data_IF_773480476166
#
_entry.id   IF_773480476166
#
_cell.length_a   1.000
_cell.length_b   1.000
_cell.length_c   1.000
_cell.angle_alpha   90.00
_cell.angle_beta   90.00
_cell.angle_gamma   90.00
#
_symmetry.space_group_name_H-M   'P 1'
#
loop_
_entity.id
_entity.type
_entity.pdbx_description
1 polymer ?
#
# COMPACT_ATOMS: atom_id res chain seq x y z
N UNK A 1 13.07 12.82 3.11
CA UNK A 1 13.97 11.45 2.88
C UNK A 1 13.78 10.75 3.93
N UNK A 2 13.15 9.44 3.39
CA UNK A 2 13.12 8.03 4.38
C UNK A 2 13.40 7.93 5.58
N UNK A 3 13.63 7.68 6.54
CA UNK A 3 14.14 7.52 7.87
C UNK A 3 14.27 5.83 8.50
N UNK A 4 15.12 5.02 9.39
CA UNK A 4 15.00 4.21 10.01
C UNK A 4 13.52 4.10 10.95
N UNK A 5 13.08 5.31 11.11
CA UNK A 5 11.86 5.43 12.13
C UNK A 5 10.57 5.03 11.43
N UNK A 6 10.23 5.77 10.38
CA UNK A 6 9.46 5.62 9.28
C UNK A 6 9.33 4.12 9.00
N UNK A 7 10.25 3.35 8.76
CA UNK A 7 9.93 1.88 8.70
C UNK A 7 9.79 1.50 9.20
N UNK A 8 9.79 1.56 10.85
CA UNK A 8 9.71 1.12 12.09
C UNK A 8 8.16 1.78 12.42
N UNK A 9 7.51 2.44 11.63
CA UNK A 9 6.24 3.10 12.59
C UNK A 9 5.02 1.83 12.13
N UNK A 10 5.10 1.45 10.62
CA UNK A 10 3.74 0.98 10.04
C UNK A 10 4.28 -0.60 10.16
N UNK A 11 3.30 -1.21 9.66
CA UNK A 11 3.86 -2.40 9.30
C UNK A 11 4.10 -2.64 7.64
N UNK A 12 3.73 -1.47 6.60
CA UNK A 12 4.11 -1.87 5.66
C UNK A 12 5.83 -1.33 5.17
N UNK A 13 5.76 -0.54 6.28
CA UNK A 13 7.89 0.11 5.95
C UNK A 13 8.63 -1.12 6.85
N UNK A 14 8.29 -2.12 7.51
CA UNK A 14 8.76 -3.41 8.34
C UNK A 14 8.83 -4.54 7.13
N UNK A 15 7.78 -4.03 6.49
CA UNK A 15 7.43 -5.40 5.54
C UNK A 15 8.81 -5.13 4.33
N UNK A 16 8.39 -3.73 3.80
CA UNK A 16 9.53 -3.28 2.84
C UNK A 16 10.74 -3.77 3.46
N UNK A 17 11.24 -3.33 4.19
CA UNK A 17 12.35 -3.76 4.91
C UNK A 17 13.00 -5.10 4.77
N UNK A 18 11.99 -5.70 5.05
CA UNK A 18 11.92 -7.36 4.79
C UNK A 18 12.43 -7.52 3.41
N UNK A 19 11.34 -7.26 2.42
CA UNK A 19 11.43 -7.80 0.97
C UNK A 19 12.72 -7.01 0.79
N UNK A 20 13.35 -6.18 0.71
CA UNK A 20 14.51 -5.44 0.36
C UNK A 20 15.32 -6.60 0.58
N UNK A 21 15.82 -6.64 1.63
CA UNK A 21 16.52 -7.92 2.29
C UNK A 21 16.78 -9.01 1.14
N UNK A 22 15.54 -10.14 1.47
CA UNK A 22 14.83 -10.59 0.48
C UNK A 22 15.31 -10.86 -1.21
N UNK A 23 15.20 -9.88 -1.57
CA UNK A 23 15.49 -9.24 -2.94
C UNK A 23 16.89 -8.55 -2.88
N UNK A 24 17.58 -8.01 -2.54
CA UNK A 24 18.72 -7.54 -2.31
C UNK A 24 19.94 -8.59 -2.23
N UNK A 25 19.56 -9.80 -1.04
CA UNK A 25 19.89 -10.88 -0.74
C UNK A 25 20.18 -12.59 -1.75
N UNK A 26 19.79 -12.22 -3.04
CA UNK A 26 19.94 -12.85 -4.12
C UNK A 26 19.23 -14.31 -3.44
N UNK A 27 20.25 -15.25 -4.43
CA UNK A 27 19.99 -16.60 -4.06
C UNK A 27 21.21 -17.07 -3.56
N UNK A 28 21.59 -16.37 -2.27
CA UNK A 28 22.65 -16.96 -1.30
C UNK A 28 21.94 -17.83 -0.51
N UNK A 29 22.63 -18.98 0.20
CA UNK A 29 22.62 -19.98 1.31
C UNK A 29 22.06 -19.32 2.31
N UNK A 30 22.38 -17.84 3.03
CA UNK A 30 21.95 -17.46 4.16
C UNK A 30 19.96 -16.76 3.45
N UNK A 31 19.99 -16.16 2.71
CA UNK A 31 18.87 -16.06 1.81
C UNK A 31 18.11 -16.95 1.80
N UNK A 32 18.34 -18.09 1.77
CA UNK A 32 17.25 -19.37 1.45
C UNK A 32 17.41 -19.67 3.20
N UNK A 33 17.76 -19.87 3.71
CA UNK A 33 17.78 -20.59 5.06
C UNK A 33 16.55 -19.34 6.14
N UNK A 34 16.91 -17.77 5.34
CA UNK A 34 16.32 -17.16 5.86
C UNK A 34 14.35 -17.20 5.58
N UNK A 35 14.42 -17.40 4.20
CA UNK A 35 13.09 -17.96 3.61
C UNK A 35 12.58 -18.91 4.47
N UNK A 36 13.21 -19.85 4.43
CA UNK A 36 13.09 -21.22 5.31
C UNK A 36 12.02 -21.37 6.69
N UNK A 37 13.30 -20.51 7.26
CA UNK A 37 13.02 -19.99 8.43
C UNK A 37 11.40 -19.33 8.95
N UNK A 38 11.54 -17.86 8.09
CA UNK A 38 10.28 -17.12 8.11
C UNK A 38 8.98 -18.19 7.54
N UNK A 39 9.51 -19.15 6.57
CA UNK A 39 7.99 -19.82 6.49
C UNK A 39 7.71 -20.76 7.26
N UNK A 40 8.35 -21.67 8.53
CA UNK A 40 8.12 -21.60 9.61
C UNK A 40 7.87 -21.10 10.24
N UNK A 41 7.90 -20.03 10.62
CA UNK A 41 7.74 -18.90 11.49
C UNK A 41 6.19 -18.45 11.44
N UNK A 42 5.82 -18.21 10.24
CA UNK A 42 4.56 -17.92 9.52
C UNK A 42 3.60 -19.18 9.91
N UNK A 43 4.31 -20.88 9.80
CA UNK A 43 3.11 -21.70 9.83
C UNK A 43 2.76 -21.34 11.45
N UNK A 44 4.01 -21.38 12.26
CA UNK A 44 3.74 -21.36 13.99
C UNK A 44 2.90 -20.64 14.12
N UNK A 45 2.63 -19.07 14.26
CA UNK A 45 2.57 -18.14 14.22
C UNK A 45 0.83 -18.58 13.77
N UNK A 46 0.70 -18.39 12.52
CA UNK A 46 -1.11 -18.56 12.28
C UNK A 46 -1.40 -19.79 13.04
N UNK A 47 -0.53 -21.01 13.33
CA UNK A 47 -1.16 -22.12 14.39
C UNK A 47 -1.54 -21.62 15.74
N UNK A 48 -1.19 -21.00 16.50
CA UNK A 48 -1.04 -19.84 17.45
C UNK A 48 -2.00 -19.67 17.52
N UNK A 49 -2.68 -18.60 16.70
CA UNK A 49 -3.62 -17.75 16.24
C UNK A 49 -4.76 -19.11 16.36
N UNK A 50 -4.81 -20.32 16.15
CA UNK A 50 -6.08 -21.52 16.13
C UNK A 50 -6.54 -21.26 14.69
N UNK A 51 -5.67 -20.80 13.50
CA UNK A 51 -5.97 -20.93 12.11
C UNK A 51 -5.07 -21.90 12.12
N UNK A 52 -6.10 -22.96 10.95
CA UNK A 52 -5.37 -24.36 10.05
C UNK A 52 -4.57 -24.06 9.04
N UNK A 53 -3.16 -24.84 8.47
CA UNK A 53 -2.12 -24.61 8.33
C UNK A 53 -2.29 -25.86 7.47
N UNK A 54 -2.32 -26.17 5.75
CA UNK A 54 -2.21 -27.22 5.28
C UNK A 54 -0.92 -27.22 4.63
N UNK A 55 0.06 -28.43 5.20
CA UNK A 55 0.89 -28.55 4.86
C UNK A 55 1.20 -29.98 4.09
N UNK A 56 1.49 -29.64 2.41
CA UNK A 56 0.97 -30.94 1.75
C UNK A 56 2.46 -31.16 1.74
N UNK A 57 2.75 -33.06 2.69
CA UNK A 57 3.64 -33.68 2.53
C UNK A 57 4.72 -33.21 3.15
N UNK A 58 4.98 -32.13 3.32
CA UNK A 58 5.43 -31.82 4.73
C UNK A 58 5.32 -31.96 6.46
N UNK A 59 6.35 -32.48 6.97
CA UNK A 59 6.35 -32.72 8.31
C UNK A 59 6.41 -31.25 9.06
N UNK A 60 5.86 -30.99 9.90
CA UNK A 60 6.21 -29.83 10.79
C UNK A 60 7.74 -29.77 11.73
N UNK A 61 7.65 -28.53 11.18
CA UNK A 61 9.64 -28.25 11.24
C UNK A 61 9.74 -27.06 12.67
N UNK A 62 10.57 -27.14 13.80
CA UNK A 62 10.81 -26.30 14.82
C UNK A 62 11.77 -24.65 14.53
N UNK A 63 12.34 -24.89 13.24
CA UNK A 63 13.03 -24.19 12.88
C UNK A 63 12.67 -22.66 13.05
N UNK A 64 11.46 -22.47 12.42
CA UNK A 64 10.97 -21.15 12.94
C UNK A 64 10.56 -20.46 14.19
N UNK A 65 11.78 -20.45 14.74
CA UNK A 65 11.51 -19.53 16.26
C UNK A 65 11.97 -18.18 16.05
N UNK A 66 11.40 -17.76 16.83
CA UNK A 66 11.89 -16.09 17.00
C UNK A 66 13.03 -15.88 16.78
N UNK A 67 13.92 -16.42 17.81
CA UNK A 67 14.98 -16.57 17.81
C UNK A 67 16.22 -16.91 16.46
N UNK A 68 16.03 -17.89 15.92
CA UNK A 68 15.99 -18.23 14.45
C UNK A 68 15.93 -17.33 13.28
N UNK A 69 14.74 -16.60 12.78
CA UNK A 69 14.64 -15.59 12.29
C UNK A 69 15.25 -14.20 12.89
N UNK A 70 15.82 -13.99 14.14
CA UNK A 70 16.53 -12.69 14.49
C UNK A 70 17.92 -13.28 14.03
N UNK A 71 18.38 -14.17 14.16
CA UNK A 71 19.71 -14.67 13.34
C UNK A 71 19.63 -14.56 12.18
N UNK A 72 18.59 -15.43 11.70
CA UNK A 72 18.78 -15.61 9.89
C UNK A 72 18.63 -14.05 9.19
N UNK A 73 18.11 -13.33 10.10
CA UNK A 73 17.71 -12.01 9.26
C UNK A 73 19.56 -11.18 9.88
N UNK A 74 19.76 -11.40 10.62
CA UNK A 74 21.49 -10.58 10.42
C UNK A 74 22.57 -11.63 9.60
N UNK A 75 22.31 -12.96 9.52
CA UNK A 75 23.06 -13.68 8.49
C UNK A 75 23.28 -13.22 6.84
N UNK A 76 22.04 -12.44 6.37
CA UNK A 76 22.18 -12.46 4.96
C UNK A 76 22.90 -10.96 4.95
N UNK A 77 23.64 -11.10 3.84
CA UNK A 77 24.74 -9.98 3.58
C UNK A 77 24.07 -8.69 3.48
N UNK A 78 24.47 -7.52 3.54
CA UNK A 78 23.71 -6.29 3.16
C UNK A 78 24.67 -5.40 2.29
N UNK A 79 23.45 -5.92 0.98
CA UNK A 79 24.54 -4.71 -0.38
C UNK A 79 23.94 -3.70 -0.41
N UNK A 80 24.01 -3.01 -1.40
CA UNK A 80 23.70 -1.62 -2.25
C UNK A 80 22.20 -2.11 -2.73
N UNK A 81 21.06 -1.90 -2.37
CA UNK A 81 20.06 -2.45 -2.77
C UNK A 81 19.74 -1.78 -4.77
N UNK A 82 19.32 -2.89 -5.31
CA UNK A 82 19.52 -2.21 -6.77
C UNK A 82 17.77 -1.25 -6.98
N UNK A 83 17.86 -0.48 -8.23
CA UNK A 83 16.16 0.17 -8.44
C UNK A 83 15.34 -0.89 -8.47
N UNK A 84 15.58 -2.40 -9.13
CA UNK A 84 14.45 -3.26 -8.92
C UNK A 84 14.03 -3.59 -7.65
N UNK A 85 14.98 -4.19 -7.02
CA UNK A 85 15.15 -4.38 -6.12
C UNK A 85 13.93 -3.59 -4.59
N UNK A 86 14.25 -2.70 -4.97
CA UNK A 86 13.60 -1.35 -4.47
C UNK A 86 12.01 -1.52 -4.54
N UNK A 87 11.68 -1.77 -6.11
CA UNK A 87 10.25 -1.46 -6.19
C UNK A 87 9.96 -2.92 -6.08
N UNK A 88 10.11 -4.28 -6.49
CA UNK A 88 9.96 -5.10 -6.23
C UNK A 88 9.78 -5.60 -4.71
N UNK A 89 10.31 -4.81 -3.94
CA UNK A 89 10.15 -4.85 -2.34
C UNK A 89 8.97 -4.20 -1.70
N UNK A 90 8.43 -3.12 -2.74
CA UNK A 90 7.18 -2.27 -2.64
C UNK A 90 6.01 -2.69 -2.94
N UNK A 91 6.23 -4.07 -4.41
CA UNK A 91 5.20 -4.53 -4.68
C UNK A 91 5.04 -5.59 -3.40
N UNK A 92 6.05 -6.36 -2.91
CA UNK A 92 5.32 -7.66 -2.03
C UNK A 92 4.84 -6.62 -1.09
N UNK A 93 4.94 -5.20 -0.37
CA UNK A 93 4.81 -4.74 0.81
C UNK A 93 3.36 -4.22 0.22
N UNK A 94 2.63 -3.87 -0.68
CA UNK A 94 1.47 -3.84 -1.27
C UNK A 94 0.80 -4.87 -1.42
N UNK A 95 0.91 -5.51 -1.85
CA UNK A 95 0.43 -7.07 -2.23
C UNK A 95 -0.13 -7.41 -0.65
N UNK A 96 0.86 -7.82 0.24
CA UNK A 96 0.45 -8.34 2.04
C UNK A 96 -0.65 -7.00 2.14
N UNK A 97 -1.07 -5.95 1.77
CA UNK A 97 -2.15 -5.17 2.47
C UNK A 97 -3.53 -5.55 2.19
N UNK A 98 -3.98 -6.52 2.59
CA UNK A 98 -5.32 -7.01 1.33
C UNK A 98 -6.05 -6.53 3.10
N UNK A 99 -7.05 -5.33 3.16
CA UNK A 99 -7.79 -5.11 4.14
C UNK A 99 -9.36 -6.01 4.47
N UNK A 100 -9.65 -7.20 3.52
CA UNK A 100 -10.88 -7.59 3.93
C UNK A 100 -10.45 -9.24 4.85
N UNK A 101 -9.48 -9.53 5.54
CA UNK A 101 -8.79 -10.57 6.02
C UNK A 101 -8.10 -9.75 7.17
N UNK A 102 -7.66 -11.02 7.91
CA UNK A 102 -6.61 -10.64 9.13
C UNK A 102 -5.25 -10.05 9.14
N UNK A 103 -4.73 -9.79 9.28
CA UNK A 103 -3.24 -9.32 9.42
C UNK A 103 -1.79 -10.46 9.01
N UNK A 104 -1.68 -10.26 7.99
CA UNK A 104 -0.83 -11.23 7.25
C UNK A 104 -0.08 -11.51 8.80
N UNK A 105 0.38 -13.16 8.92
CA UNK A 105 1.35 -13.54 10.21
C UNK A 105 2.68 -12.78 10.11
N UNK A 106 3.39 -12.87 8.81
CA UNK A 106 4.92 -11.88 8.73
C UNK A 106 4.43 -10.84 9.66
N UNK A 107 3.90 -10.01 9.23
CA UNK A 107 3.44 -8.45 9.68
C UNK A 107 3.48 -8.22 11.36
N UNK A 108 2.28 -9.64 12.08
CA UNK A 108 2.43 -10.01 13.31
C UNK A 108 3.67 -10.66 13.70
N UNK A 109 4.55 -11.20 13.00
CA UNK A 109 6.10 -11.62 13.29
C UNK A 109 7.03 -10.19 13.93
N UNK A 110 6.82 -9.22 12.94
CA UNK A 110 8.10 -8.37 12.34
C UNK A 110 7.33 -6.94 13.44
N UNK A 111 6.71 -7.57 14.16
CA UNK A 111 6.35 -6.54 15.34
C UNK A 111 7.11 -6.96 16.70
N UNK A 112 7.08 -8.54 16.96
CA UNK A 112 7.65 -9.19 17.62
C UNK A 112 8.36 -8.50 18.41
N UNK A 113 8.55 -8.18 19.77
CA UNK A 113 9.81 -8.11 20.67
C UNK A 113 11.25 -7.89 20.57
N UNK A 114 11.35 -9.23 20.07
CA UNK A 114 12.13 -10.40 20.09
C UNK A 114 12.92 -9.98 18.83
N UNK A 115 12.23 -9.59 18.04
CA UNK A 115 12.72 -8.75 16.55
C UNK A 115 13.42 -7.71 16.49
N UNK A 116 13.00 -6.74 17.54
CA UNK A 116 13.12 -5.43 17.09
C UNK A 116 14.02 -5.08 16.78
N UNK A 117 15.64 -5.29 17.27
CA UNK A 117 17.06 -4.95 17.56
C UNK A 117 17.50 -5.24 15.90
N UNK A 118 17.08 -6.62 15.26
CA UNK A 118 16.70 -6.54 13.96
C UNK A 118 16.46 -6.09 13.18
N UNK A 119 15.25 -5.51 13.28
CA UNK A 119 14.49 -4.90 12.47
C UNK A 119 14.91 -3.82 12.85
N UNK A 120 15.66 -3.08 13.91
CA UNK A 120 16.33 -1.43 13.68
C UNK A 120 17.53 -1.34 12.97
N UNK A 121 18.36 -2.60 12.37
CA UNK A 121 19.04 -2.60 11.67
C UNK A 121 19.20 -2.73 10.90
N UNK A 122 18.20 -3.75 10.10
CA UNK A 122 17.52 -3.64 8.64
C UNK A 122 17.17 -1.87 8.23
N UNK A 123 16.48 -1.81 9.30
CA UNK A 123 15.26 -0.50 8.60
C UNK A 123 16.64 0.66 8.59
N UNK A 124 17.42 0.43 9.57
CA UNK A 124 18.55 1.22 9.14
C UNK A 124 19.63 1.46 7.93
N UNK A 125 19.94 -0.29 7.66
CA UNK A 125 20.20 -0.33 6.29
C UNK A 125 19.50 0.11 4.93
N UNK A 126 18.26 0.12 5.29
CA UNK A 126 17.15 -0.02 3.98
C UNK A 126 17.22 2.02 3.71
N UNK A 127 17.41 2.47 4.87
CA UNK A 127 17.02 4.29 4.95
C UNK A 127 19.18 4.43 4.98
N UNK A 128 19.64 3.91 4.96
CA UNK A 128 21.30 4.04 4.37
C UNK A 128 21.17 4.10 2.68
N UNK A 129 20.11 3.47 2.25
CA UNK A 129 20.14 3.32 0.45
C UNK A 129 19.66 4.30 -0.04
N UNK A 130 21.03 4.63 -1.23
CA UNK A 130 20.44 5.86 -2.46
C UNK A 130 19.14 5.52 -2.95
N UNK A 131 19.34 3.85 -3.29
CA UNK A 131 18.26 3.57 -3.93
C UNK A 131 16.61 4.20 -3.36
N UNK A 132 16.72 3.87 -1.94
CA UNK A 132 15.73 3.59 -0.95
C UNK A 132 15.24 5.30 -0.85
N UNK A 133 16.18 6.46 -0.70
CA UNK A 133 16.08 7.82 -0.38
C UNK A 133 15.75 8.65 -1.90
N UNK A 134 15.75 7.61 -3.01
CA UNK A 134 14.97 8.27 -4.19
C UNK A 134 13.87 8.55 -3.96
N UNK A 135 13.35 6.98 -3.37
CA UNK A 135 11.81 6.95 -3.06
C UNK A 135 11.25 8.30 -2.81
N UNK A 136 11.92 8.29 -1.57
CA UNK A 136 11.18 9.61 -1.08
C UNK A 136 11.84 11.03 -0.68
N UNK A 137 12.31 11.19 -2.78
CA UNK A 137 12.80 12.47 -3.00
C UNK A 137 11.63 12.95 -4.09
N UNK A 138 11.64 14.65 -4.05
CA UNK A 138 10.48 15.35 -5.27
C UNK A 138 10.93 14.59 -6.26
N UNK A 139 10.27 14.32 -6.90
CA UNK A 139 9.50 14.21 -8.79
C UNK A 139 8.76 14.92 -9.01
N UNK A 140 8.89 15.60 -10.09
CA UNK A 140 8.44 16.38 -10.84
C UNK A 140 6.74 16.12 -11.71
N UNK A 141 7.64 14.65 -12.77
CA UNK A 141 7.04 14.36 -13.49
C UNK A 141 6.42 12.79 -12.68
N UNK A 142 5.05 12.64 -13.35
CA UNK A 142 3.89 11.50 -12.61
C UNK A 142 3.36 11.38 -14.14
N UNK A 143 2.66 9.50 -13.45
CA UNK A 143 2.00 8.81 -14.83
C UNK A 143 1.04 8.45 -14.46
N UNK A 144 -0.32 8.43 -15.11
CA UNK A 144 -1.23 7.56 -14.90
C UNK A 144 -1.03 6.12 -15.72
N UNK A 145 -1.76 5.24 -14.89
CA UNK A 145 -1.68 3.91 -15.52
C UNK A 145 -3.01 2.99 -15.75
N UNK A 146 -3.06 3.34 -16.75
CA UNK A 146 -4.61 1.71 -17.30
C UNK A 146 -3.81 0.72 -17.46
N UNK A 147 -4.31 -0.34 -16.74
CA UNK A 147 -4.26 -1.96 -16.95
C UNK A 147 -5.04 -2.21 -18.36
N UNK A 148 -4.94 -3.45 -18.47
CA UNK A 148 -5.58 -4.47 -19.38
C UNK A 148 -7.04 -5.15 -18.50
N UNK A 149 -7.88 -4.88 -19.22
CA UNK A 149 -9.30 -5.60 -18.25
C UNK A 149 -10.03 -4.42 -18.01
N UNK A 150 -9.42 -3.42 -17.53
CA UNK A 150 -10.45 -2.27 -17.08
C UNK A 150 -11.68 -1.77 -18.31
N UNK A 151 -12.81 -1.56 -18.17
CA UNK A 151 -14.15 -1.42 -18.76
C UNK A 151 -13.97 0.12 -19.15
N UNK A 152 -13.18 -0.48 -20.79
CA UNK A 152 -12.72 1.01 -21.58
C UNK A 152 -13.92 1.40 -22.26
N UNK A 153 -15.37 1.36 -22.28
CA UNK A 153 -16.44 1.58 -22.99
C UNK A 153 -17.27 2.52 -22.14
N UNK A 154 -17.01 3.21 -20.60
CA UNK A 154 -18.42 3.99 -20.26
C UNK A 154 -17.54 5.29 -19.99
N UNK A 155 -18.37 6.42 -20.96
CA UNK A 155 -18.54 7.83 -20.59
C UNK A 155 -18.33 8.22 -19.65
N UNK A 156 -16.66 8.72 -19.03
CA UNK A 156 -16.68 9.20 -17.73
C UNK A 156 -17.30 10.86 -17.49
N UNK A 157 -18.37 10.51 -16.46
CA UNK A 157 -19.02 11.31 -15.59
C UNK A 157 -17.94 13.04 -15.23
N UNK A 158 -18.04 14.16 -15.31
CA UNK A 158 -17.32 14.99 -14.74
C UNK A 158 -17.20 14.16 -13.67
N UNK A 159 -15.46 14.59 -12.98
CA UNK A 159 -15.20 14.17 -11.38
C UNK A 159 -16.03 14.41 -10.35
N UNK A 160 -16.16 15.86 -10.20
CA UNK A 160 -17.13 16.61 -9.09
C UNK A 160 -18.68 15.64 -8.90
N UNK A 161 -19.29 15.58 -10.47
CA UNK A 161 -20.69 14.69 -10.15
C UNK A 161 -20.57 13.20 -9.91
N UNK A 162 -19.30 12.77 -10.50
CA UNK A 162 -18.96 11.03 -9.90
C UNK A 162 -18.66 11.39 -8.11
N UNK A 163 -17.92 12.28 -7.44
CA UNK A 163 -17.54 12.42 -6.36
C UNK A 163 -19.16 12.34 -5.27
N UNK A 164 -20.23 13.51 -6.06
CA UNK A 164 -21.27 13.42 -5.18
C UNK A 164 -22.08 12.27 -5.11
N UNK A 165 -21.80 11.52 -6.63
CA UNK A 165 -23.04 10.39 -6.96
C UNK A 165 -22.64 9.39 -5.27
N UNK A 166 -20.94 9.47 -5.21
CA UNK A 166 -20.29 8.20 -5.01
C UNK A 166 -20.69 8.77 -3.19
N UNK A 167 -20.59 9.99 -2.42
CA UNK A 167 -20.83 10.30 -1.03
C UNK A 167 -22.26 9.71 -1.19
N UNK A 168 -23.20 10.06 -1.95
CA UNK A 168 -24.70 9.86 -1.94
C UNK A 168 -24.79 8.46 -1.73
N UNK A 169 -24.15 7.62 -2.08
CA UNK A 169 -24.38 6.10 -2.10
C UNK A 169 -23.84 6.01 -1.13
N UNK A 170 -22.23 6.40 -0.06
CA UNK A 170 -22.03 6.01 0.82
C UNK A 170 -23.06 6.27 2.06
N UNK A 171 -24.09 7.32 1.84
CA UNK A 171 -24.43 7.87 2.69
C UNK A 171 -26.08 7.05 2.39
N UNK A 172 -26.49 6.20 1.58
CA UNK A 172 -27.44 5.52 1.26
C UNK A 172 -27.11 3.94 2.34
N UNK A 173 -26.01 3.68 2.08
CA UNK A 173 -25.62 2.11 2.36
C UNK A 173 -25.20 2.01 3.93
N UNK A 174 -24.45 3.31 4.03
CA UNK A 174 -24.73 3.55 5.86
C UNK A 174 -26.28 3.96 6.81
N UNK A 175 -27.12 4.43 5.98
CA UNK A 175 -28.44 4.14 6.17
C UNK A 175 -28.96 2.90 6.51
N UNK A 176 -29.09 2.53 5.01
CA UNK A 176 -29.61 0.98 4.87
C UNK A 176 -28.91 -0.06 6.22
N UNK A 177 -27.02 0.27 6.25
CA UNK A 177 -26.92 -1.00 7.24
C UNK A 177 -26.30 -1.87 6.57
N UNK A 178 -25.29 -2.66 6.84
CA UNK A 178 -25.27 -3.72 6.50
C UNK A 178 -25.17 -5.15 7.99
N UNK A 179 -25.88 -5.61 7.76
CA UNK A 179 -26.47 -6.92 8.34
C UNK A 179 -25.48 -7.94 8.83
N UNK A 180 -24.72 -8.20 10.25
CA UNK A 180 -24.23 -9.33 10.05
C UNK A 180 -22.45 -9.18 9.40
N UNK A 181 -20.99 -10.18 9.99
CA UNK A 181 -20.32 -10.19 9.44
C UNK A 181 -20.53 -9.82 7.60
N UNK A 182 -19.85 -8.87 6.92
CA UNK A 182 -19.73 -8.84 5.41
C UNK A 182 -18.59 -8.09 4.88
N UNK A 183 -18.13 -8.69 3.76
CA UNK A 183 -16.92 -7.96 3.33
C UNK A 183 -17.29 -7.02 1.86
N UNK A 184 -16.52 -6.21 1.65
CA UNK A 184 -17.09 -5.63 -0.02
C UNK A 184 -15.79 -4.67 -0.12
N UNK A 185 -16.69 -3.06 -0.65
CA UNK A 185 -15.79 -2.47 -0.76
C UNK A 185 -14.77 -1.76 0.64
N UNK A 186 -13.58 -1.95 0.50
CA UNK A 186 -12.78 -1.05 2.01
C UNK A 186 -11.68 -0.56 1.56
N UNK A 187 -11.91 0.26 0.25
CA UNK A 187 -10.93 1.28 0.32
C UNK A 187 -10.82 2.44 -0.14
N UNK A 188 -10.32 3.31 0.55
CA UNK A 188 -10.37 4.67 0.94
C UNK A 188 -10.13 5.51 -0.25
N UNK A 189 -9.52 5.21 -1.10
CA UNK A 189 -9.38 6.22 -2.12
C UNK A 189 -10.50 6.80 -2.83
N UNK A 190 -10.05 7.56 -3.68
CA UNK A 190 -11.42 8.78 -4.51
C UNK A 190 -11.84 7.77 -5.59
N UNK A 191 -13.19 7.36 -5.97
CA UNK A 191 -13.66 6.70 -6.61
C UNK A 191 -13.24 6.94 -7.95
N UNK A 192 -13.49 6.33 -9.11
CA UNK A 192 -13.62 6.48 -10.32
C UNK A 192 -14.39 7.57 -10.97
N UNK A 193 -14.48 8.40 -11.58
CA UNK A 193 -13.49 8.43 -12.66
C UNK A 193 -12.06 9.49 -12.37
N UNK A 194 -11.89 10.03 -10.58
CA UNK A 194 -11.03 10.62 -10.31
C UNK A 194 -9.28 9.94 -10.71
N UNK A 195 -8.64 10.91 -11.65
CA UNK A 195 -7.77 10.30 -11.92
C UNK A 195 -6.21 10.17 -11.25
N UNK A 196 -6.13 8.89 -10.55
CA UNK A 196 -4.42 8.83 -10.29
C UNK A 196 -3.60 9.09 -11.11
N UNK A 197 -2.52 9.44 -10.62
CA UNK A 197 -0.74 9.36 -10.81
C UNK A 197 -0.34 9.53 -9.90
N UNK A 198 1.12 8.69 -10.23
CA UNK A 198 2.45 8.18 -9.67
C UNK A 198 3.69 8.30 -9.93
N UNK A 199 4.57 8.86 -9.16
CA UNK A 199 5.52 9.21 -9.21
C UNK A 199 6.37 7.55 -9.71
N UNK A 200 7.79 8.02 -10.90
CA UNK A 200 8.66 6.75 -11.61
C UNK A 200 9.93 7.40 -10.71
N UNK A 201 10.57 7.13 -9.76
CA UNK A 201 11.40 7.36 -8.72
C UNK A 201 12.47 6.94 -9.80
N UNK A 202 12.39 5.85 -10.77
CA UNK A 202 13.84 5.25 -11.56
C UNK A 202 13.09 4.82 -13.09
N UNK A 203 13.72 5.38 -14.04
CA UNK A 203 13.12 5.55 -15.29
C UNK A 203 12.88 4.10 -15.61
N UNK A 204 13.87 3.61 -15.67
CA UNK A 204 14.20 2.22 -16.28
C UNK A 204 12.91 0.92 -15.39
N UNK A 205 12.21 1.54 -14.62
CA UNK A 205 11.33 0.95 -13.80
C UNK A 205 9.66 1.29 -13.75
N UNK A 206 9.78 2.31 -14.55
CA UNK A 206 8.46 2.63 -14.78
C UNK A 206 7.41 3.83 -13.33
N UNK A 207 6.63 4.47 -13.66
CA UNK A 207 5.80 4.60 -12.36
C UNK A 207 5.16 3.40 -11.27
N UNK A 208 4.76 3.79 -10.06
CA UNK A 208 4.91 2.87 -8.77
C UNK A 208 3.67 2.36 -8.75
N UNK A 209 2.63 2.92 -9.52
CA UNK A 209 1.40 2.39 -9.86
C UNK A 209 1.28 1.05 -10.80
N UNK A 210 2.44 0.75 -11.42
CA UNK A 210 2.73 -0.64 -12.12
C UNK A 210 3.65 -1.83 -10.92
N UNK A 211 3.95 -1.05 -9.92
CA UNK A 211 4.37 -2.37 -9.09
C UNK A 211 3.54 -2.33 -7.25
N UNK A 212 3.14 -0.86 -6.92
CA UNK A 212 2.84 -1.23 -5.51
C UNK A 212 1.61 -0.67 -5.70
N UNK A 213 -0.25 -1.61 -6.33
CA UNK A 213 -1.32 -1.41 -5.97
C UNK A 213 -1.04 -2.61 -5.13
N UNK A 214 -2.34 -2.04 -3.83
CA UNK A 214 -2.58 -3.12 -2.88
C UNK A 214 -3.80 -4.17 -3.39
N UNK A 215 -3.65 -4.99 -3.28
CA UNK A 215 -4.20 -6.61 -3.23
C UNK A 215 -4.29 -6.45 -4.96
N UNK A 216 -3.28 -6.38 -5.73
CA UNK A 216 -3.73 -6.12 -7.27
C UNK A 216 -3.89 -7.59 -7.68
N UNK A 217 -4.23 -7.96 -9.00
CA UNK A 217 -5.67 -8.58 -9.72
C UNK A 217 -4.41 -9.76 -10.58
N UNK A 218 -2.82 -9.40 -10.30
CA UNK A 218 -1.85 -9.73 -11.29
C UNK A 218 -1.83 -9.38 -12.68
N UNK A 219 -2.02 -8.36 -12.69
CA UNK A 219 -2.03 -7.44 -14.21
C UNK A 219 -0.87 -7.57 -14.53
N UNK A 220 -0.75 -7.95 -16.10
CA UNK A 220 0.51 -8.18 -16.57
C UNK A 220 0.85 -6.90 -18.02
N UNK A 221 -0.10 -6.58 -18.23
CA UNK A 221 -0.16 -5.17 -18.86
C UNK A 221 -0.50 -3.99 -18.68
N UNK A 222 0.09 -3.14 -19.54
CA UNK A 222 -0.59 -1.56 -18.65
C UNK A 222 0.09 -0.67 -19.84
N UNK A 223 -1.19 0.41 -20.02
CA UNK A 223 -1.00 1.77 -20.60
C UNK A 223 -0.81 2.67 -19.84
N UNK A 224 0.88 3.52 -19.58
CA UNK A 224 1.63 4.30 -18.73
C UNK A 224 1.88 5.68 -19.65
N UNK A 225 1.02 6.70 -19.57
CA UNK A 225 0.92 7.89 -19.74
C UNK A 225 1.57 9.25 -18.71
N UNK A 226 2.43 9.74 -19.26
CA UNK A 226 3.03 10.99 -18.61
C UNK A 226 1.32 11.82 -18.32
N UNK A 227 1.74 12.28 -17.26
CA UNK A 227 0.77 13.29 -16.33
C UNK A 227 1.92 14.48 -15.76
N UNK A 228 1.29 15.43 -16.69
CA UNK A 228 2.08 16.90 -16.12
C UNK A 228 0.93 17.32 -15.35
N UNK A 229 1.65 18.28 -14.25
CA UNK A 229 1.11 18.81 -13.11
C UNK A 229 -0.24 19.99 -14.04
N UNK A 230 -1.54 19.76 -14.01
CA UNK A 230 -2.35 20.95 -14.32
C UNK A 230 -2.08 21.90 -14.03
N UNK A 231 -3.45 23.13 -13.75
CA UNK A 231 -3.15 23.90 -12.99
C UNK A 231 -3.66 24.08 -11.08
N UNK A 232 -2.63 22.93 -10.69
CA UNK A 232 -2.68 22.31 -9.16
C UNK A 232 -2.92 24.04 -8.24
N UNK A 233 -3.41 24.39 -7.38
CA UNK A 233 -3.19 25.26 -6.72
C UNK A 233 -3.75 25.07 -5.40
N UNK A 234 -4.67 24.36 -5.04
CA UNK A 234 -4.80 23.57 -3.72
C UNK A 234 -4.46 22.15 -3.46
N UNK A 235 -3.32 21.76 -2.70
CA UNK A 235 -2.87 20.53 -2.73
C UNK A 235 -3.17 20.13 -0.80
N UNK A 236 -3.59 18.82 -0.55
CA UNK A 236 -3.29 18.13 0.78
C UNK A 236 -2.34 16.90 0.38
N UNK A 237 -1.11 17.77 1.01
CA UNK A 237 -0.08 16.10 1.36
C UNK A 237 -0.82 15.59 2.48
N UNK A 238 -0.73 13.83 2.75
CA UNK A 238 -0.56 13.32 3.54
C UNK A 238 0.76 12.71 3.73
N UNK A 239 1.54 13.12 4.86
CA UNK A 239 3.06 12.84 4.91
C UNK A 239 2.73 11.71 6.57
N UNK A 240 2.17 11.91 7.20
CA UNK A 240 2.05 11.53 8.94
C UNK A 240 0.37 11.04 9.02
N UNK A 241 0.33 9.78 9.58
CA UNK A 241 -0.99 9.79 10.60
C UNK A 241 -1.89 10.79 10.71
N UNK A 242 -1.44 12.02 11.43
CA UNK A 242 -2.02 12.99 11.61
C UNK A 242 -2.48 13.73 10.63
N UNK A 243 -2.30 13.98 9.19
CA UNK A 243 -2.27 14.29 8.12
C UNK A 243 -3.78 14.04 7.81
N UNK A 244 -3.96 12.91 7.45
CA UNK A 244 -4.89 11.33 7.62
C UNK A 244 -6.04 12.21 8.50
N UNK A 245 -5.82 11.86 9.56
CA UNK A 245 -6.45 12.32 10.95
C UNK A 245 -7.28 13.50 10.75
N UNK A 246 -7.15 14.65 10.18
CA UNK A 246 -7.03 15.80 10.13
C UNK A 246 -7.77 16.06 8.83
N UNK A 247 -7.67 15.34 7.76
CA UNK A 247 -8.35 15.19 6.34
C UNK A 247 -9.70 14.84 6.92
N UNK A 248 -10.05 13.29 7.61
CA UNK A 248 -10.84 12.77 8.07
C UNK A 248 -11.61 13.79 8.76
N UNK A 249 -11.20 14.29 9.80
CA UNK A 249 -11.68 15.34 10.82
C UNK A 249 -12.68 16.22 10.43
N UNK A 250 -11.93 16.88 9.17
CA UNK A 250 -12.07 18.37 8.62
C UNK A 250 -13.23 17.64 7.62
N UNK A 251 -13.30 16.71 6.84
CA UNK A 251 -13.93 16.40 5.31
C UNK A 251 -14.87 14.47 5.98
N UNK A 252 -15.50 14.35 7.33
CA UNK A 252 -16.25 13.26 7.66
C UNK A 252 -16.63 12.60 6.26
N UNK A 253 -17.05 11.25 6.32
CA UNK A 253 -17.63 10.62 5.59
C UNK A 253 -17.74 9.28 6.91
N UNK A 254 -19.19 9.12 7.20
CA UNK A 254 -19.26 8.16 8.46
C UNK A 254 -19.28 6.95 7.75
N UNK A 255 -18.55 5.84 7.61
CA UNK A 255 -19.25 4.43 7.11
C UNK A 255 -19.15 3.50 7.98
N UNK A 256 -19.22 3.68 9.56
CA UNK A 256 -19.69 2.53 10.54
C UNK A 256 -20.58 1.34 10.56
N UNK A 257 -21.78 1.67 9.51
CA UNK A 257 -22.47 0.51 9.39
C UNK A 257 -22.33 0.11 8.00
N UNK A 258 -21.45 0.48 7.32
CA UNK A 258 -21.16 -0.29 6.00
C UNK A 258 -20.32 -1.75 5.99
N UNK A 259 -20.20 -2.14 5.17
CA UNK A 259 -19.20 -3.14 4.71
C UNK A 259 -17.68 -3.06 5.27
N UNK A 260 -17.27 -1.46 5.41
CA UNK A 260 -15.81 -1.19 5.31
C UNK A 260 -15.72 -1.59 6.94
N UNK A 261 -16.41 -1.56 7.61
CA UNK A 261 -16.64 -1.73 9.37
C UNK A 261 -15.90 -3.05 9.89
N UNK A 262 -16.28 -3.91 8.75
CA UNK A 262 -15.89 -5.53 9.11
C UNK A 262 -14.36 -5.65 8.48
N UNK A 263 -14.36 -5.48 7.45
CA UNK A 263 -13.41 -5.30 6.86
C UNK A 263 -11.85 -5.11 7.33
N UNK A 264 -11.98 -3.22 8.00
CA UNK A 264 -11.12 -2.63 8.43
C UNK A 264 -11.12 -2.89 10.30
N UNK A 265 -12.09 -3.64 10.62
CA UNK A 265 -12.26 -3.81 11.80
C UNK A 265 -11.03 -5.58 11.87
N UNK A 266 -11.46 -6.49 11.50
CA UNK A 266 -10.46 -8.03 10.91
C UNK A 266 -9.14 -6.96 10.99
N UNK A 267 -8.75 -6.16 9.53
CA UNK A 267 -7.64 -5.92 9.45
C UNK A 267 -6.83 -5.29 10.40
N UNK A 268 -7.23 -4.22 10.73
CA UNK A 268 -6.87 -3.73 12.13
C UNK A 268 -6.92 -4.22 13.60
N UNK A 269 -7.75 -5.04 14.02
CA UNK A 269 -8.33 -5.69 15.13
C UNK A 269 -9.03 -4.88 15.79
N UNK A 270 -9.33 -3.71 15.17
CA UNK A 270 -10.06 -2.20 16.10
C UNK A 270 -11.85 -2.51 15.95
N UNK A 271 -12.26 -2.79 16.62
CA UNK A 271 -13.58 -2.27 16.73
C UNK A 271 -13.89 -0.81 17.32
N UNK A 272 -15.34 -0.25 16.74
CA UNK A 272 -15.70 1.08 17.07
C UNK A 272 -16.08 1.58 15.87
N UNK A 273 -16.41 2.99 16.05
CA UNK A 273 -16.75 4.28 14.79
C UNK A 273 -15.84 4.51 13.63
N UNK A 274 -16.13 4.60 12.27
CA UNK A 274 -15.20 4.39 11.25
C UNK A 274 -15.14 5.79 10.72
N UNK A 275 -14.68 6.41 10.08
CA UNK A 275 -14.68 7.28 9.34
C UNK A 275 -13.78 7.68 8.19
N UNK A 276 -13.94 7.90 6.90
CA UNK A 276 -13.33 8.27 5.81
C UNK A 276 -13.62 9.79 4.93
N UNK A 277 -12.63 10.27 4.78
CA UNK A 277 -12.83 11.81 3.69
C UNK A 277 -13.93 11.55 2.76
N UNK A 278 -14.73 12.29 2.82
CA UNK A 278 -15.92 12.54 2.11
C UNK A 278 -14.91 13.54 0.90
N UNK A 279 -15.20 12.44 -0.55
CA UNK A 279 -14.30 13.46 -0.99
C UNK A 279 -15.13 14.48 -1.95
N UNK A 280 -16.65 14.09 -2.18
CA UNK A 280 -17.05 15.42 -2.31
C UNK A 280 -16.91 16.86 -1.76
N UNK A 281 -16.86 16.57 -0.77
CA UNK A 281 -16.24 18.16 0.04
C UNK A 281 -15.03 18.19 -0.01
N UNK A 282 -13.81 17.45 0.59
CA UNK A 282 -12.45 17.55 -0.09
C UNK A 282 -12.92 18.41 -1.61
N UNK A 283 -13.28 17.89 -2.44
CA UNK A 283 -13.18 18.49 -4.01
C UNK A 283 -13.99 19.78 -4.26
N UNK A 284 -14.22 20.60 -3.14
CA UNK A 284 -14.69 22.10 -2.93
C UNK A 284 -13.88 22.91 -2.35
N UNK A 285 -12.81 22.47 -1.90
CA UNK A 285 -11.43 22.74 -1.50
C UNK A 285 -10.41 22.70 -2.06
N UNK A 286 -10.16 21.56 -2.29
CA UNK A 286 -8.67 20.44 -2.73
C UNK A 286 -9.01 20.09 -4.46
N UNK A 287 -8.06 20.49 -4.93
CA UNK A 287 -7.68 20.11 -6.36
C UNK A 287 -7.06 18.57 -6.14
N UNK A 288 -5.82 18.29 -5.47
CA UNK A 288 -5.16 17.07 -5.61
C UNK A 288 -5.39 16.63 -3.92
N UNK A 289 -5.39 15.77 -4.03
CA UNK A 289 -4.64 14.32 -2.73
C UNK A 289 -3.37 13.75 -2.86
N UNK A 290 -2.12 14.47 -2.34
CA UNK A 290 -1.30 13.19 -2.42
C UNK A 290 -0.91 12.37 -1.50
N UNK A 291 -0.84 10.92 -1.34
CA UNK A 291 -0.08 10.21 -0.47
C UNK A 291 1.45 9.95 -0.26
N UNK A 292 1.87 10.60 0.65
CA UNK A 292 3.77 10.13 0.20
C UNK A 292 4.24 9.20 0.55
N UNK A 293 5.17 8.55 0.15
CA UNK A 293 5.75 7.25 0.06
C UNK A 293 5.95 6.76 1.65
N UNK A 294 6.46 7.79 2.78
CA UNK A 294 6.20 7.97 3.87
C UNK A 294 4.94 7.83 4.68
N UNK A 295 3.89 8.60 4.23
CA UNK A 295 2.81 8.60 4.61
C UNK A 295 2.36 7.66 4.89
N UNK A 296 2.51 6.86 3.15
CA UNK A 296 2.10 5.37 3.10
C UNK A 296 2.77 4.38 4.24
N UNK A 297 4.43 4.33 4.49
CA UNK A 297 4.27 3.42 5.23
C UNK A 297 4.53 3.50 6.67
N UNK A 298 3.92 4.77 7.20
CA UNK A 298 3.59 5.03 8.50
C UNK A 298 1.81 4.78 8.89
N UNK A 299 1.06 4.77 7.87
CA UNK A 299 -0.21 4.75 7.98
C UNK A 299 -1.09 3.33 7.26
N UNK A 300 -0.52 2.71 6.17
CA UNK A 300 -1.09 1.67 5.81
C UNK A 300 -0.39 0.66 6.83
N UNK A 301 -1.81 -0.11 6.47
CA UNK A 301 -1.94 -0.97 7.92
C UNK A 301 -2.20 -1.26 8.94
N UNK A 302 -2.81 0.49 9.41
CA UNK A 302 -3.16 0.26 10.72
C UNK A 302 -4.38 1.71 10.76
N UNK A 303 -4.67 1.27 11.93
CA UNK A 303 -5.77 2.24 12.20
C UNK A 303 -5.09 3.66 12.97
N UNK A 304 -5.73 4.74 11.98
CA UNK A 304 -5.17 6.04 12.25
C UNK A 304 -6.65 6.58 12.98
N UNK A 305 -6.13 7.11 14.20
CA UNK A 305 -7.23 7.37 15.14
C UNK A 305 -7.68 8.90 14.80
N UNK A 306 -8.67 9.10 14.43
CA UNK A 306 -9.16 10.59 13.79
C UNK A 306 -9.83 11.80 15.35
N UNK A 307 -9.93 10.71 16.23
CA UNK A 307 -10.82 11.06 17.57
C UNK A 307 -10.86 10.25 18.73
N UNK A 308 -11.31 10.64 19.80
CA UNK A 308 -11.56 9.73 20.98
C UNK A 308 -12.17 8.43 20.39
N UNK A 309 -13.54 8.46 19.76
CA UNK A 309 -14.50 7.78 19.76
C UNK A 309 -14.35 6.77 18.20
N UNK A 310 -13.57 7.45 17.31
CA UNK A 310 -13.17 7.58 15.36
C UNK A 310 -12.16 7.21 15.20
N UNK A 311 -11.86 6.08 14.29
CA UNK A 311 -10.39 6.18 13.38
C UNK A 311 -10.93 5.62 11.69
N UNK A 312 -9.77 5.92 11.11
CA UNK A 312 -10.21 5.41 10.01
C UNK A 312 -8.88 4.35 9.38
N UNK A 313 -8.65 4.47 7.79
CA UNK A 313 -7.42 3.79 7.33
C UNK A 313 -7.00 3.96 6.21
N UNK A 314 -5.55 4.16 5.61
CA UNK A 314 -5.03 4.87 4.41
C UNK A 314 -5.13 2.91 3.84
N UNK A 315 -6.72 2.94 2.75
CA UNK A 315 -6.70 1.28 1.93
C UNK A 315 -6.71 1.77 0.76
N UNK A 316 -5.98 1.35 0.01
CA UNK A 316 -6.05 1.30 -1.36
C UNK A 316 -4.98 1.95 -2.08
N UNK A 317 -4.56 3.02 -1.42
CA UNK A 317 -3.34 3.66 -1.87
C UNK A 317 -2.18 3.42 -2.36
N UNK A 318 -1.66 3.21 -3.71
CA UNK A 318 -0.52 3.42 -4.08
C UNK A 318 0.21 3.92 -3.22
N UNK A 319 1.57 4.04 -2.88
CA UNK A 319 2.84 4.38 -2.32
C UNK A 319 2.83 6.05 -3.32
N UNK A 320 3.15 6.72 -3.02
CA UNK A 320 3.19 8.46 -3.38
C UNK A 320 2.32 9.00 -4.34
N UNK A 321 0.89 8.44 -4.42
CA UNK A 321 0.05 8.55 -5.66
C UNK A 321 -0.78 10.18 -5.17
N UNK A 322 -0.88 10.06 -6.10
CA UNK A 322 -1.94 11.71 -6.40
C UNK A 322 -3.18 11.47 -7.10
N UNK A 323 -4.14 11.95 -6.36
CA UNK A 323 -5.78 11.81 -6.78
C UNK A 323 -6.16 13.09 -7.58
N UNK A 324 -6.51 13.40 -8.47
CA UNK A 324 -7.06 14.41 -8.68
C UNK A 324 -8.94 14.48 -8.65
N UNK A 325 -9.19 15.36 -7.74
CA UNK A 325 -10.26 15.84 -7.38
C UNK A 325 -11.38 16.91 -8.21
N UNK A 326 -10.98 17.55 -9.19
CA UNK A 326 -11.32 18.73 -9.78
C UNK A 326 -11.03 18.27 -11.90
N UNK A 327 -12.02 19.06 -12.07
CA UNK A 327 -11.98 19.05 -13.97
C UNK A 327 -11.23 20.43 -13.98
N UNK A 328 -10.31 20.70 -15.28
CA UNK A 328 -9.43 19.82 -15.61
C UNK A 328 -8.54 19.21 -14.80
N UNK A 329 -8.56 17.37 -14.98
CA UNK A 329 -7.75 16.80 -14.38
C UNK A 329 -5.81 17.16 -15.28
N UNK A 330 -4.78 16.25 -14.91
CA UNK A 330 -3.79 16.18 -15.32
C UNK A 330 -3.81 16.22 -16.67
N UNK A 331 -2.84 17.22 -17.23
CA UNK A 331 -2.72 17.05 -18.85
C UNK A 331 -2.14 15.90 -19.41
N UNK A 332 -2.17 14.91 -19.96
CA UNK A 332 -2.12 14.20 -20.64
C UNK A 332 -0.96 13.86 -21.86
N UNK A 333 0.20 13.67 -21.40
CA UNK A 333 1.41 13.52 -22.41
C UNK A 333 1.43 12.25 -23.09
N UNK A 334 2.88 11.92 -23.96
CA UNK A 334 2.65 10.98 -24.25
C UNK A 334 2.72 9.47 -23.65
N UNK A 335 1.86 8.31 -24.37
CA UNK A 335 1.56 7.30 -23.92
C UNK A 335 2.38 5.94 -24.07
N UNK A 336 2.51 4.92 -23.39
CA UNK A 336 3.04 4.27 -24.00
C UNK A 336 2.71 2.50 -23.12
N UNK A 337 3.10 1.27 -23.77
CA UNK A 337 2.66 0.59 -23.00
C UNK A 337 4.01 -0.73 -22.28
N UNK A 338 3.55 -0.92 -21.48
CA UNK A 338 4.11 -1.59 -20.24
C UNK A 338 3.68 -3.50 -19.77
N UNK A 339 4.74 -3.99 -20.04
CA UNK A 339 4.10 -5.38 -19.56
C UNK A 339 5.11 -6.46 -19.10
N UNK A 340 5.08 -7.42 -18.28
CA UNK A 340 5.83 -8.36 -17.76
C UNK A 340 5.03 -9.61 -18.02
N UNK A 341 6.30 -10.64 -17.99
CA UNK A 341 5.91 -12.38 -18.24
C UNK A 341 4.95 -12.97 -17.80
N UNK A 342 4.93 -12.37 -16.45
CA UNK A 342 4.16 -13.36 -15.43
C UNK A 342 3.97 -12.21 -14.53
N UNK A 343 3.16 -13.02 -13.13
CA UNK A 343 2.11 -12.10 -12.49
C UNK A 343 3.16 -11.65 -11.42
N UNK A 344 4.57 -11.91 -11.26
CA UNK A 344 5.47 -11.54 -10.23
C UNK A 344 6.86 -11.16 -11.43
N UNK A 345 7.57 -10.22 -11.42
CA UNK A 345 8.61 -10.02 -12.26
C UNK A 345 8.90 -8.76 -12.84
N UNK A 346 10.06 -8.37 -13.41
CA UNK A 346 10.11 -6.74 -14.10
C UNK A 346 8.93 -6.86 -15.36
N UNK A 347 8.22 -5.21 -15.06
CA UNK A 347 7.90 -4.51 -16.35
C UNK A 347 8.96 -4.19 -16.83
N UNK A 348 8.46 -4.19 -18.20
CA UNK A 348 9.35 -3.84 -19.12
C UNK A 348 8.39 -2.82 -20.45
N UNK A 349 9.38 -1.98 -20.74
CA UNK A 349 8.70 -1.29 -22.07
C UNK A 349 8.36 -2.03 -23.28
N UNK A 350 6.93 -2.47 -23.83
CA UNK A 350 6.73 -3.41 -24.89
C UNK A 350 6.21 -1.88 -26.15
N UNK A 351 7.40 -1.02 -26.37
CA UNK A 351 7.48 -0.48 -28.03
C UNK A 351 6.56 0.95 -28.13
N UNK A 352 7.51 1.67 -28.56
CA UNK A 352 6.92 3.50 -29.10
C UNK A 352 5.64 2.93 -30.15
#
# INVERSE_FOLDING_TARGET
MITAADLLEGPRGRRFSLELLRAAGGRSAAAEHLGNVLFWADVHLTREQGREVALWGLALDDSGTLAAVAAALDAVERTDPAPGEVVEALEQAAESARWWEERDAVDDLLVHPQLRDALRRLAGWAASSPAVQRLGAPVAAHWAVAFDGGDPGRPAAPVHEALVDWAEQIRADQQEGTDGPASGEWWTTPPWPAPETTPAPFADQGPLALWAVEDSFGWQRAEVTEAHGGRVSRTIVVDRPEDWADLCRRFPLDVSATTRRWDWGVATGRAGAWVMPDWSAVAAEVDVVELTIAGWFRCSGLAVPVDADRASVVAGWTPGSRYWLTDPGPERGESCTWARDRNQGPWTHTGD
#
